data_IF_701416788699
#
_entry.id   IF_701416788699
#
_cell.length_a   1.000
_cell.length_b   1.000
_cell.length_c   1.000
_cell.angle_alpha   90.00
_cell.angle_beta   90.00
_cell.angle_gamma   90.00
#
_symmetry.space_group_name_H-M   'P 1'
#
loop_
_entity.id
_entity.type
_entity.pdbx_description
1 polymer ?
#
# COMPACT_ATOMS: atom_id res chain seq x y z
N UNK A 1 -1.18 -23.35 -34.74
CA UNK A 1 -2.07 -23.48 -33.14
C UNK A 1 -0.56 -23.78 -32.08
N UNK A 2 0.24 -24.60 -32.55
CA UNK A 2 0.90 -25.61 -31.43
C UNK A 2 1.76 -24.05 -30.97
N UNK A 3 2.48 -23.35 -31.45
CA UNK A 3 3.31 -22.35 -31.22
C UNK A 3 2.51 -21.39 -30.46
N UNK A 4 1.24 -21.29 -30.64
CA UNK A 4 0.54 -19.74 -30.27
C UNK A 4 -0.28 -20.48 -28.41
N UNK A 5 -0.33 -21.43 -28.56
CA UNK A 5 -0.36 -22.52 -27.18
C UNK A 5 0.49 -22.31 -26.02
N UNK A 6 1.86 -22.73 -26.99
CA UNK A 6 2.90 -22.43 -25.97
C UNK A 6 3.59 -21.09 -25.98
N UNK A 7 3.16 -20.27 -26.82
CA UNK A 7 3.37 -18.57 -26.13
C UNK A 7 2.98 -18.26 -25.19
N UNK A 8 1.28 -18.84 -25.13
CA UNK A 8 0.52 -18.67 -23.98
C UNK A 8 0.57 -18.74 -22.47
N UNK A 9 0.85 -20.23 -22.47
CA UNK A 9 1.45 -21.00 -21.39
C UNK A 9 2.39 -20.39 -20.90
N UNK A 10 3.70 -19.86 -22.04
CA UNK A 10 4.86 -19.22 -21.20
C UNK A 10 5.02 -17.71 -20.56
N UNK A 11 3.47 -16.83 -21.07
CA UNK A 11 3.26 -15.40 -20.87
C UNK A 11 2.92 -15.90 -19.00
N UNK A 12 1.92 -16.76 -19.33
CA UNK A 12 1.06 -17.09 -18.03
C UNK A 12 1.89 -17.38 -16.99
N UNK A 13 2.88 -18.36 -17.08
CA UNK A 13 4.19 -18.52 -16.59
C UNK A 13 5.31 -17.52 -15.59
N UNK A 14 5.19 -16.66 -16.79
CA UNK A 14 6.13 -15.17 -16.57
C UNK A 14 5.55 -14.12 -15.67
N UNK A 15 3.92 -14.72 -16.28
CA UNK A 15 3.12 -13.57 -15.40
C UNK A 15 3.23 -13.41 -13.66
N UNK A 16 3.12 -15.03 -13.20
CA UNK A 16 3.24 -15.13 -12.41
C UNK A 16 4.29 -15.34 -11.58
N UNK A 17 5.58 -15.92 -11.92
CA UNK A 17 6.80 -15.31 -11.55
C UNK A 17 7.05 -13.92 -11.22
N UNK A 18 6.94 -13.03 -12.19
CA UNK A 18 7.21 -11.46 -12.08
C UNK A 18 5.97 -10.51 -11.13
N UNK A 19 4.82 -10.84 -11.18
CA UNK A 19 3.81 -10.54 -9.73
C UNK A 19 4.04 -10.43 -8.51
N UNK A 20 5.49 -11.42 -7.71
CA UNK A 20 5.36 -11.39 -6.43
C UNK A 20 6.35 -10.56 -5.94
N UNK A 21 7.00 -9.90 -7.31
CA UNK A 21 8.04 -8.53 -7.24
C UNK A 21 7.59 -7.64 -6.94
N UNK A 22 6.31 -6.97 -7.52
CA UNK A 22 5.45 -5.67 -7.60
C UNK A 22 5.22 -6.18 -6.18
N UNK A 23 4.47 -7.11 -5.74
CA UNK A 23 3.70 -6.94 -4.49
C UNK A 23 4.58 -6.89 -3.28
N UNK A 24 5.97 -7.44 -3.24
CA UNK A 24 6.63 -7.78 -2.21
C UNK A 24 7.03 -5.57 -1.54
N UNK A 25 6.85 -5.41 -2.12
CA UNK A 25 6.88 -3.19 -1.62
C UNK A 25 5.45 -3.87 -0.68
N UNK A 26 4.78 -3.95 -0.66
CA UNK A 26 3.28 -4.19 0.75
C UNK A 26 3.63 -5.24 1.18
N UNK A 27 3.91 -6.16 1.21
CA UNK A 27 4.35 -7.49 1.72
C UNK A 27 5.26 -7.12 2.93
N UNK A 28 6.36 -6.76 2.46
CA UNK A 28 7.76 -6.82 3.23
C UNK A 28 7.28 -5.10 4.27
N UNK A 29 5.97 -4.72 4.80
CA UNK A 29 5.72 -3.41 5.67
C UNK A 29 6.12 -3.55 6.93
N UNK A 30 7.60 -3.53 7.65
CA UNK A 30 7.46 -4.01 8.88
C UNK A 30 6.26 -3.13 9.94
N UNK A 31 5.66 -2.12 9.67
CA UNK A 31 4.57 -1.80 10.76
C UNK A 31 3.14 -1.60 9.72
N UNK A 32 1.92 -1.57 9.91
CA UNK A 32 0.69 -1.04 9.03
C UNK A 32 0.36 -0.80 10.22
N UNK A 33 0.32 -0.62 11.34
CA UNK A 33 -0.58 0.21 12.16
C UNK A 33 -0.81 1.81 12.00
N UNK A 34 0.26 2.45 11.83
CA UNK A 34 -0.19 3.91 11.03
C UNK A 34 -1.22 4.20 9.77
N UNK A 35 -1.43 2.92 9.07
CA UNK A 35 -2.03 2.68 7.65
C UNK A 35 -3.27 2.65 8.23
N UNK A 36 -3.14 1.48 9.23
CA UNK A 36 -4.77 0.95 9.62
C UNK A 36 -5.18 2.63 10.14
N UNK A 37 -4.71 3.32 11.37
CA UNK A 37 -5.22 4.75 12.02
C UNK A 37 -5.53 5.45 10.77
N UNK A 38 -4.92 5.44 9.41
CA UNK A 38 -5.68 6.50 8.47
C UNK A 38 -6.67 5.89 7.73
N UNK A 39 -6.89 4.81 7.63
CA UNK A 39 -8.05 4.29 7.09
C UNK A 39 -9.36 4.24 8.02
N UNK A 40 -8.64 3.83 9.39
CA UNK A 40 -10.06 4.12 10.85
C UNK A 40 -10.05 6.20 10.43
N UNK A 41 -9.43 6.84 10.55
CA UNK A 41 -9.68 7.93 10.62
C UNK A 41 -10.36 8.11 9.37
N UNK A 42 -10.19 7.66 8.50
CA UNK A 42 -11.33 7.90 6.77
C UNK A 42 -12.51 7.51 6.67
N UNK A 43 -12.90 6.12 7.72
CA UNK A 43 -13.91 5.62 8.14
C UNK A 43 -14.78 6.32 8.68
N UNK A 44 -13.98 7.19 10.09
CA UNK A 44 -14.68 7.72 10.89
C UNK A 44 -15.31 9.22 10.26
N UNK A 45 -14.39 9.77 9.59
CA UNK A 45 -14.80 11.08 8.90
C UNK A 45 -16.06 10.79 8.03
N UNK A 46 -15.87 9.65 7.07
CA UNK A 46 -17.12 9.18 6.62
C UNK A 46 -18.44 8.96 7.10
N UNK A 47 -18.47 8.56 8.39
CA UNK A 47 -19.46 8.66 9.19
C UNK A 47 -20.25 9.93 9.64
N UNK A 48 -19.20 10.84 9.93
CA UNK A 48 -19.48 12.43 10.07
C UNK A 48 -20.19 13.07 9.10
N UNK A 49 -19.85 12.19 7.75
CA UNK A 49 -20.19 13.06 6.55
C UNK A 49 -19.43 14.52 6.29
N UNK A 50 -18.44 14.58 6.56
CA UNK A 50 -17.36 15.64 6.80
C UNK A 50 -16.37 15.89 5.32
N UNK A 51 -17.23 15.86 4.12
CA UNK A 51 -16.42 16.19 2.59
C UNK A 51 -15.15 16.25 2.29
N UNK A 52 -14.71 17.49 2.80
CA UNK A 52 -13.79 18.18 2.69
C UNK A 52 -12.46 17.81 3.66
N UNK A 53 -12.90 16.92 4.79
CA UNK A 53 -11.74 16.81 5.80
C UNK A 53 -11.29 15.07 4.73
N UNK A 54 -12.45 14.40 4.57
CA UNK A 54 -12.43 13.03 3.71
C UNK A 54 -11.43 13.11 2.33
N UNK A 55 -11.46 14.12 2.08
CA UNK A 55 -10.60 14.19 0.52
C UNK A 55 -9.29 14.68 1.19
N UNK A 56 -9.10 15.17 2.12
CA UNK A 56 -7.85 15.47 2.46
C UNK A 56 -7.31 14.64 2.84
N UNK A 57 -7.73 13.40 3.80
CA UNK A 57 -7.37 12.14 4.30
C UNK A 57 -6.79 11.24 3.28
N UNK A 58 -7.54 11.50 2.21
CA UNK A 58 -7.75 10.27 0.80
C UNK A 58 -6.89 11.50 -0.20
N UNK A 59 -6.58 11.93 -0.18
CA UNK A 59 -5.18 12.81 -0.39
C UNK A 59 -3.50 12.60 -0.01
N UNK A 60 -3.71 11.96 1.51
CA UNK A 60 -2.03 11.96 2.28
C UNK A 60 -2.63 10.30 1.87
N UNK A 61 -3.30 9.67 2.01
CA UNK A 61 -3.09 7.75 1.52
C UNK A 61 -2.64 7.79 0.15
N UNK A 62 -3.40 8.65 -1.23
CA UNK A 62 -3.01 8.39 -2.57
C UNK A 62 -1.61 9.06 -2.45
N UNK A 63 -1.06 10.48 -1.39
CA UNK A 63 0.02 10.36 -2.06
C UNK A 63 1.54 9.19 -1.23
N UNK A 64 1.06 8.81 0.15
CA UNK A 64 1.92 7.51 0.42
C UNK A 64 2.00 6.19 -0.67
N UNK A 65 1.07 5.63 -0.90
CA UNK A 65 0.67 4.75 -1.56
C UNK A 65 1.44 4.97 -3.44
N UNK A 66 1.64 6.37 -3.71
CA UNK A 66 2.07 7.00 -4.66
C UNK A 66 4.16 6.85 -4.91
N UNK A 67 4.59 6.81 -3.65
CA UNK A 67 6.20 6.71 -3.22
C UNK A 67 6.35 5.68 -2.33
N UNK A 68 7.07 5.05 -2.82
CA UNK A 68 7.60 3.60 -1.71
C UNK A 68 8.49 3.91 -0.95
N UNK A 69 9.29 5.49 -1.20
CA UNK A 69 9.81 6.09 -0.07
C UNK A 69 9.21 6.48 0.94
N UNK A 70 8.35 7.13 1.18
CA UNK A 70 6.90 7.18 1.98
C UNK A 70 6.62 6.67 2.78
N UNK A 71 6.46 5.50 1.74
CA UNK A 71 5.65 4.23 2.82
C UNK A 71 6.76 3.50 3.84
N UNK A 72 7.72 3.24 3.21
CA UNK A 72 8.80 2.59 4.38
C UNK A 72 9.23 3.67 5.28
N UNK A 73 9.31 5.29 5.00
CA UNK A 73 9.39 6.13 5.83
C UNK A 73 8.12 6.22 7.28
N UNK A 74 7.49 6.02 6.78
CA UNK A 74 5.98 5.89 7.39
C UNK A 74 5.35 4.74 8.35
N UNK A 75 6.01 3.68 7.21
CA UNK A 75 6.20 2.01 8.26
C UNK A 75 7.12 2.01 9.22
N UNK A 76 8.20 2.96 9.48
CA UNK A 76 9.09 2.92 10.17
C UNK A 76 9.03 3.20 11.92
N UNK A 77 9.34 2.13 12.72
CA UNK A 77 9.07 2.26 14.17
C UNK A 77 9.59 3.36 14.89
N UNK A 78 8.68 4.05 15.32
CA UNK A 78 8.60 4.97 16.23
C UNK A 78 9.61 4.91 17.19
N UNK A 79 10.96 4.88 17.85
CA UNK A 79 11.41 4.80 18.74
C UNK A 79 10.92 5.71 19.38
N UNK A 80 10.09 5.30 20.86
CA UNK A 80 9.79 6.68 21.48
C UNK A 80 10.66 6.29 22.48
N UNK A 81 11.58 8.01 22.25
CA UNK A 81 12.97 8.12 23.26
C UNK A 81 12.32 8.25 24.62
N UNK A 82 12.43 7.44 25.81
CA UNK A 82 11.54 7.55 26.80
C UNK A 82 12.52 8.79 27.42
N UNK A 83 11.77 10.11 27.58
CA UNK A 83 12.85 11.25 28.16
C UNK A 83 12.90 10.63 29.83
N UNK A 84 13.65 10.15 30.25
CA UNK A 84 13.67 10.11 31.80
C UNK A 84 14.21 11.47 32.95
#
# INVERSE_FOLDING_TARGET
MYVAVVLVVGRFVRVIVRTPLNNAKIENLPNADNLLRLFQDIYVVREKRHFYLESRLYGKLLFIVRSPDTVIRWSRYRVKMKDD
#
